data_IF_986777866465
#
_entry.id   IF_986777866465
#
_cell.length_a   1.000
_cell.length_b   1.000
_cell.length_c   1.000
_cell.angle_alpha   90.00
_cell.angle_beta   90.00
_cell.angle_gamma   90.00
#
_symmetry.space_group_name_H-M   'P 1'
#
loop_
_entity.id
_entity.type
_entity.pdbx_description
1 polymer ?
#
# COMPACT_ATOMS: atom_id res chain seq x y z
N UNK A 1 4.60 -8.56 -20.68
CA UNK A 1 5.14 -8.02 -19.41
C UNK A 1 4.20 -8.97 -18.38
N UNK A 2 4.38 -9.33 -17.81
CA UNK A 2 3.45 -10.53 -16.62
C UNK A 2 3.23 -8.79 -15.71
N UNK A 3 1.70 -9.19 -15.35
CA UNK A 3 0.81 -8.17 -14.50
C UNK A 3 2.01 -7.99 -12.92
N UNK A 4 2.63 -9.36 -12.91
CA UNK A 4 3.38 -8.96 -11.45
C UNK A 4 4.39 -8.06 -11.98
N UNK A 5 5.03 -8.05 -12.20
CA UNK A 5 6.29 -7.01 -13.42
C UNK A 5 5.80 -5.30 -13.34
N UNK A 6 4.77 -5.58 -13.72
CA UNK A 6 3.85 -3.72 -14.01
C UNK A 6 3.61 -2.98 -12.69
N UNK A 7 3.20 -4.60 -11.77
CA UNK A 7 2.87 -4.06 -10.41
C UNK A 7 4.16 -3.77 -9.57
N UNK A 8 4.63 -4.05 -9.66
CA UNK A 8 6.30 -4.04 -9.00
C UNK A 8 6.79 -2.38 -9.58
N UNK A 9 6.98 -2.89 -11.23
CA UNK A 9 7.95 -1.34 -11.56
C UNK A 9 6.95 0.04 -10.94
N UNK A 10 5.14 -0.06 -11.22
CA UNK A 10 4.33 0.65 -10.67
C UNK A 10 4.67 1.01 -9.12
N UNK A 11 4.87 0.24 -8.09
CA UNK A 11 5.33 0.51 -6.79
C UNK A 11 6.27 1.05 -6.39
N UNK A 12 7.70 0.60 -7.09
CA UNK A 12 8.98 0.82 -7.19
C UNK A 12 8.70 2.26 -8.00
N UNK A 13 7.95 3.06 -8.95
CA UNK A 13 7.82 4.19 -9.07
C UNK A 13 7.25 5.40 -8.46
N UNK A 14 6.26 4.84 -7.25
CA UNK A 14 5.86 5.50 -6.60
C UNK A 14 6.92 5.71 -5.26
N UNK A 15 7.22 4.58 -4.97
CA UNK A 15 8.86 4.60 -4.08
C UNK A 15 9.90 6.09 -4.17
N UNK A 16 10.00 5.76 -5.72
CA UNK A 16 10.88 6.66 -6.10
C UNK A 16 10.82 7.83 -6.43
N UNK A 17 9.22 8.49 -6.45
CA UNK A 17 8.48 9.74 -6.55
C UNK A 17 8.19 10.24 -4.95
N UNK A 18 8.14 9.78 -4.32
CA UNK A 18 8.04 9.93 -2.96
C UNK A 18 9.25 10.38 -2.41
N UNK A 19 10.00 9.69 -2.44
CA UNK A 19 12.22 9.73 -2.18
C UNK A 19 12.50 10.83 -2.87
N UNK A 20 11.97 11.29 -3.95
CA UNK A 20 12.15 12.44 -4.73
C UNK A 20 11.49 14.10 -3.63
N UNK A 21 10.50 13.67 -3.43
CA UNK A 21 9.56 14.53 -2.45
C UNK A 21 10.33 14.77 -1.25
N UNK A 22 10.73 13.50 -0.39
CA UNK A 22 11.46 13.33 1.06
C UNK A 22 12.67 14.57 0.70
N UNK A 23 13.65 14.18 -0.27
CA UNK A 23 14.87 14.76 -0.74
C UNK A 23 14.50 16.62 -0.67
N UNK A 24 12.83 16.87 -1.71
CA UNK A 24 12.95 18.05 -1.88
C UNK A 24 12.84 18.54 -0.58
N UNK A 25 11.44 18.23 -0.33
CA UNK A 25 11.37 18.80 1.41
C UNK A 25 12.54 19.06 1.85
N UNK A 26 13.48 18.13 2.43
CA UNK A 26 15.12 18.57 3.31
C UNK A 26 15.37 19.53 2.77
N UNK A 27 15.70 20.15 1.88
CA UNK A 27 16.20 21.25 0.86
C UNK A 27 15.41 22.78 1.24
N UNK A 28 14.13 22.40 1.37
CA UNK A 28 12.94 23.59 1.86
C UNK A 28 13.10 23.76 3.05
N UNK A 29 12.84 23.26 4.46
CA UNK A 29 12.81 23.29 5.80
C UNK A 29 13.87 22.78 6.44
N UNK A 30 13.88 23.72 7.31
CA UNK A 30 15.16 23.57 8.58
C UNK A 30 14.53 22.60 9.53
N UNK A 31 15.19 21.97 10.69
CA UNK A 31 14.25 21.23 11.37
C UNK A 31 13.65 21.62 12.28
N UNK A 32 13.21 22.99 12.55
CA UNK A 32 13.04 24.01 13.65
C UNK A 32 11.52 23.25 13.04
N UNK A 33 11.01 23.06 12.35
CA UNK A 33 9.58 23.12 11.68
C UNK A 33 8.85 21.69 11.59
N UNK A 34 9.94 20.64 11.91
CA UNK A 34 9.81 19.37 11.68
C UNK A 34 7.77 19.32 12.39
N UNK A 35 7.92 19.84 13.46
CA UNK A 35 6.47 19.36 14.35
C UNK A 35 5.36 19.88 13.52
N UNK A 36 5.33 21.05 12.51
CA UNK A 36 4.37 21.88 11.93
C UNK A 36 3.69 20.99 10.45
N UNK A 37 5.43 19.97 10.33
CA UNK A 37 5.01 19.31 8.97
C UNK A 37 4.31 17.94 9.48
N UNK A 38 4.76 17.51 10.65
CA UNK A 38 3.93 16.35 11.25
C UNK A 38 2.83 16.26 11.38
N UNK A 39 2.01 17.48 12.37
CA UNK A 39 0.55 17.92 12.06
C UNK A 39 0.01 18.34 11.07
N UNK A 40 1.19 18.44 9.77
CA UNK A 40 -0.11 18.69 8.65
C UNK A 40 0.10 17.28 7.70
N UNK A 41 0.62 16.32 7.82
CA UNK A 41 0.60 15.31 7.12
C UNK A 41 -0.36 14.33 7.81
N UNK A 42 -0.30 14.51 9.53
CA UNK A 42 -1.14 13.39 10.23
C UNK A 42 -2.25 13.42 9.82
N UNK A 43 -3.34 14.61 9.47
CA UNK A 43 -4.53 14.16 8.63
C UNK A 43 -4.84 13.51 7.63
N UNK A 44 -3.75 13.64 6.77
CA UNK A 44 -3.79 12.62 5.67
C UNK A 44 -3.45 11.32 5.51
N UNK A 45 -2.37 11.20 6.48
CA UNK A 45 -1.83 9.96 6.64
C UNK A 45 -2.76 8.76 7.54
N UNK A 46 -3.20 9.66 8.60
CA UNK A 46 -4.12 8.51 9.04
C UNK A 46 -5.83 8.17 8.51
N UNK A 47 -6.03 9.26 7.28
CA UNK A 47 -6.75 9.45 6.45
C UNK A 47 -5.92 7.51 5.75
N UNK A 48 -5.38 7.95 5.29
CA UNK A 48 -4.74 6.64 4.27
C UNK A 48 -4.65 5.67 4.75
N UNK A 49 -3.54 5.25 6.10
CA UNK A 49 -3.84 4.31 6.68
C UNK A 49 -5.10 3.83 7.33
N UNK A 50 -6.16 4.38 7.63
CA UNK A 50 -7.15 3.68 7.76
C UNK A 50 -8.35 2.84 6.51
N UNK A 51 -8.16 4.36 5.72
CA UNK A 51 -8.74 3.32 4.04
C UNK A 51 -7.81 1.79 3.32
N UNK A 52 -6.63 2.36 3.69
CA UNK A 52 -5.71 0.90 3.28
C UNK A 52 -6.27 -0.36 4.30
N UNK A 53 -6.15 0.57 5.57
CA UNK A 53 -6.76 -1.11 6.47
C UNK A 53 -7.85 -1.78 6.28
N UNK A 54 -8.80 -0.89 6.02
CA UNK A 54 -10.70 -1.39 5.74
C UNK A 54 -10.12 -2.01 4.02
N UNK A 55 -9.83 -1.88 2.98
CA UNK A 55 -9.62 -1.87 1.54
C UNK A 55 -8.92 -2.89 1.74
N UNK A 56 -7.86 -3.51 2.60
CA UNK A 56 -6.85 -4.79 2.21
C UNK A 56 -7.52 -5.64 2.88
N UNK A 57 -8.15 -5.41 4.30
CA UNK A 57 -8.83 -6.37 4.77
C UNK A 57 -10.60 -6.90 3.99
N UNK A 58 -10.97 -5.91 3.07
CA UNK A 58 -12.25 -6.44 1.93
C UNK A 58 -11.20 -6.84 1.24
N UNK A 59 -10.05 -6.92 0.56
CA UNK A 59 -9.60 -7.56 -0.95
C UNK A 59 -9.26 -9.07 -0.29
N UNK A 60 -8.67 -8.85 0.91
CA UNK A 60 -8.16 -10.44 1.27
C UNK A 60 -9.56 -11.56 1.68
N UNK A 61 -10.78 -10.89 2.04
CA UNK A 61 -11.84 -11.83 2.32
C UNK A 61 -12.32 -12.07 1.07
N UNK A 62 -12.54 -11.09 -0.17
CA UNK A 62 -12.84 -11.31 -1.52
C UNK A 62 -12.11 -12.49 -2.22
N UNK A 63 -10.62 -12.27 -2.43
CA UNK A 63 -9.88 -13.66 -2.14
C UNK A 63 -9.49 -15.34 -1.54
N UNK A 64 -10.46 -14.91 -0.29
CA UNK A 64 -10.77 -16.08 -0.02
C UNK A 64 -12.34 -16.47 -0.50
N UNK A 65 -13.14 -15.53 -0.61
CA UNK A 65 -14.02 -16.22 -1.29
C UNK A 65 -13.80 -16.71 -2.64
N UNK A 66 -12.99 -16.39 -3.64
CA UNK A 66 -12.97 -16.66 -4.60
C UNK A 66 -11.93 -17.95 -4.47
N UNK A 67 -11.19 -18.61 -3.90
CA UNK A 67 -10.46 -19.30 -3.82
C UNK A 67 -11.98 -20.42 -3.22
N UNK A 68 -12.64 -20.17 -2.30
CA UNK A 68 -13.80 -20.90 -2.13
C UNK A 68 -14.91 -21.55 -2.79
N UNK A 69 -14.88 -20.34 -3.86
CA UNK A 69 -15.60 -20.45 -5.74
C UNK A 69 -14.82 -21.50 -6.48
N UNK A 70 -13.46 -21.41 -6.54
CA UNK A 70 -12.86 -22.00 -7.37
C UNK A 70 -13.00 -23.36 -6.93
N UNK A 71 -12.81 -23.67 -5.62
CA UNK A 71 -12.38 -25.28 -4.67
C UNK A 71 -14.00 -25.79 -5.01
N UNK A 72 -14.89 -25.40 -5.31
CA UNK A 72 -16.41 -25.96 -5.56
C UNK A 72 -16.82 -26.27 -7.17
N UNK A 73 -16.18 -25.28 -7.75
CA UNK A 73 -16.46 -25.41 -9.29
C UNK A 73 -15.12 -26.57 -9.63
N UNK A 74 -16.04 -27.62 -9.72
CA UNK A 74 -14.99 -28.83 -10.47
C UNK A 74 -14.61 -28.63 -12.21
N UNK A 75 -13.78 -27.60 -12.44
CA UNK A 75 -12.90 -27.01 -12.88
C UNK A 75 -11.98 -26.64 -12.95
N UNK A 76 -11.15 -27.29 -13.34
CA UNK A 76 -9.41 -27.28 -13.58
C UNK A 76 -8.66 -25.53 -13.58
N UNK A 77 -8.93 -24.92 -13.00
CA UNK A 77 -8.59 -23.55 -13.29
C UNK A 77 -6.44 -23.73 -13.41
N UNK A 78 -6.27 -22.69 -14.04
CA UNK A 78 -4.75 -23.02 -14.14
C UNK A 78 -4.07 -22.58 -13.16
N UNK A 79 -3.01 -22.77 -12.55
CA UNK A 79 -2.24 -22.49 -11.50
C UNK A 79 -1.70 -20.99 -11.67
N UNK A 80 -1.49 -20.63 -12.80
CA UNK A 80 -1.41 -19.00 -12.99
C UNK A 80 -2.32 -18.39 -11.90
N UNK A 81 -3.56 -18.54 -12.13
CA UNK A 81 -4.53 -17.73 -11.10
C UNK A 81 -4.52 -17.95 -10.10
N UNK A 82 -4.28 -19.04 -9.49
CA UNK A 82 -4.23 -19.21 -7.94
C UNK A 82 -2.56 -18.49 -7.37
N UNK A 83 -1.80 -18.28 -8.20
CA UNK A 83 -0.44 -17.89 -8.33
C UNK A 83 -0.67 -16.29 -8.48
N UNK A 84 -1.02 -15.84 -9.04
CA UNK A 84 -2.44 -13.89 -8.68
C UNK A 84 -2.60 -14.18 -7.51
N UNK A 85 -4.02 -14.91 -6.94
CA UNK A 85 -4.93 -15.03 -5.75
C UNK A 85 -3.82 -14.86 -4.77
N UNK A 86 -2.92 -15.24 -4.73
CA UNK A 86 -1.77 -15.62 -3.42
C UNK A 86 -0.93 -14.46 -3.33
N UNK A 87 -0.59 -13.83 -4.41
CA UNK A 87 0.43 -12.34 -4.77
C UNK A 87 -0.57 -11.43 -4.20
N UNK A 88 -1.47 -11.12 -4.95
CA UNK A 88 -2.80 -10.08 -4.04
C UNK A 88 -3.04 -10.34 -2.80
N UNK A 89 -3.08 -11.29 -2.34
CA UNK A 89 -3.36 -11.46 -0.67
C UNK A 89 -2.35 -11.07 -0.27
N UNK A 90 -1.39 -11.38 -0.91
CA UNK A 90 0.39 -11.18 0.05
C UNK A 90 0.81 -9.46 0.46
N UNK A 91 0.71 -8.71 -0.78
CA UNK A 91 0.22 -7.46 -1.15
C UNK A 91 -0.90 -6.66 -0.02
N UNK A 92 -2.09 -7.28 0.09
CA UNK A 92 -3.02 -6.56 0.58
C UNK A 92 -2.67 -6.82 2.20
N UNK A 93 -2.10 -8.42 3.12
CA UNK A 93 -1.63 -8.44 4.01
C UNK A 93 -0.58 -7.81 4.35
N UNK A 94 0.40 -7.73 3.66
CA UNK A 94 1.45 -6.10 4.08
C UNK A 94 0.96 -4.81 3.71
N UNK A 95 -0.55 -4.51 3.14
CA UNK A 95 -0.47 -3.17 3.03
C UNK A 95 -1.73 -3.07 4.37
N UNK A 96 -2.17 -4.01 4.90
CA UNK A 96 -3.02 -4.34 6.33
C UNK A 96 -2.14 -3.86 7.56
N UNK A 97 -0.84 -4.81 7.68
CA UNK A 97 -0.14 -4.81 8.79
C UNK A 97 0.89 -3.53 8.44
N UNK A 98 1.13 -2.43 7.43
CA UNK A 98 1.98 -1.51 7.29
C UNK A 98 0.90 -0.60 7.70
N UNK A 99 -0.38 -0.44 7.06
CA UNK A 99 -1.33 0.45 7.61
C UNK A 99 -1.35 0.98 9.40
N UNK A 100 -1.66 -0.45 10.27
CA UNK A 100 -1.90 -0.56 11.43
C UNK A 100 -0.39 -0.08 11.94
N UNK A 101 0.79 -0.38 11.62
CA UNK A 101 1.68 0.14 12.23
C UNK A 101 1.87 2.12 12.38
N UNK A 102 1.61 2.30 10.62
CA UNK A 102 1.04 3.77 10.54
C UNK A 102 0.22 4.45 11.75
N UNK A 103 -0.78 3.77 11.67
CA UNK A 103 -1.72 4.10 12.72
C UNK A 103 -1.60 4.04 13.77
N UNK A 104 -1.26 3.07 14.57
CA UNK A 104 -0.49 3.01 15.58
C UNK A 104 1.02 4.36 16.34
N UNK A 105 1.98 4.58 14.86
CA UNK A 105 2.42 5.66 14.85
C UNK A 105 1.89 7.33 15.21
N UNK A 106 1.06 7.34 14.44
CA UNK A 106 0.31 8.37 14.55
C UNK A 106 -0.59 9.04 15.53
N UNK A 107 -1.50 7.88 16.46
CA UNK A 107 -1.72 8.01 17.41
C UNK A 107 -0.72 8.22 18.65
N UNK A 108 0.38 8.42 18.88
CA UNK A 108 1.34 8.99 20.01
C UNK A 108 1.24 10.25 20.30
N UNK A 109 0.55 10.52 21.46
CA UNK A 109 0.91 11.87 22.34
C UNK A 109 2.08 12.60 21.77
N UNK A 110 2.44 13.11 20.75
CA UNK A 110 3.91 13.57 20.37
C UNK A 110 3.96 15.08 21.22
N UNK A 111 3.11 16.13 21.74
CA UNK A 111 3.29 17.10 22.14
C UNK A 111 2.94 17.50 23.46
N UNK A 112 3.02 16.56 24.23
CA UNK A 112 2.44 16.35 26.10
C UNK A 112 4.20 16.54 26.58
N UNK A 113 5.13 16.05 25.90
CA UNK A 113 6.22 15.62 26.82
C UNK A 113 6.83 17.33 26.74
N UNK A 114 7.16 17.21 28.15
CA UNK A 114 8.28 18.38 27.92
C UNK A 114 9.77 18.26 27.97
N UNK A 115 10.40 17.04 27.92
CA UNK A 115 11.75 17.08 27.81
C UNK A 115 11.36 16.03 26.86
N UNK A 116 11.65 16.29 25.41
CA UNK A 116 11.87 15.01 24.14
C UNK A 116 13.27 15.96 23.58
N UNK A 117 13.78 14.90 23.29
CA UNK A 117 15.31 15.54 22.87
C UNK A 117 15.11 15.96 21.14
N UNK A 118 15.90 17.00 20.59
CA UNK A 118 15.51 17.73 19.56
C UNK A 118 15.29 16.70 18.30
N UNK A 119 16.06 15.65 18.47
CA UNK A 119 16.13 14.36 17.06
C UNK A 119 15.37 13.76 17.00
N UNK A 120 14.39 13.94 17.99
CA UNK A 120 12.88 12.88 18.02
C UNK A 120 12.09 13.34 16.81
N UNK A 121 12.05 15.03 17.07
CA UNK A 121 10.91 14.94 16.02
C UNK A 121 11.46 14.99 14.32
N UNK A 122 12.79 14.91 13.98
CA UNK A 122 13.09 14.35 12.59
C UNK A 122 13.24 12.97 12.59
N UNK A 123 13.10 12.23 13.60
CA UNK A 123 13.17 10.79 13.24
C UNK A 123 11.56 10.39 13.10
N UNK A 124 10.52 11.02 13.89
CA UNK A 124 9.82 10.44 13.92
C UNK A 124 9.01 11.22 12.43
N UNK A 125 9.10 12.04 12.43
CA UNK A 125 8.50 12.87 10.72
C UNK A 125 8.99 12.05 9.31
N UNK A 126 10.16 11.75 9.68
CA UNK A 126 11.27 10.29 8.77
C UNK A 126 10.76 9.31 8.58
N UNK A 127 9.96 8.81 10.07
CA UNK A 127 9.65 7.42 9.83
C UNK A 127 8.06 7.41 8.91
N UNK A 128 7.28 8.25 9.50
CA UNK A 128 5.71 8.67 8.96
C UNK A 128 5.90 8.90 7.49
N UNK A 129 6.73 9.52 7.21
CA UNK A 129 6.84 9.96 5.54
C UNK A 129 7.70 8.91 4.96
N UNK A 130 8.24 8.03 5.23
CA UNK A 130 8.54 6.54 4.99
C UNK A 130 7.54 5.58 4.84
N UNK A 131 7.07 5.59 5.97
CA UNK A 131 5.95 4.65 6.04
C UNK A 131 3.83 4.95 4.98
N UNK A 132 3.95 6.09 4.97
CA UNK A 132 3.41 6.83 3.92
C UNK A 132 3.67 6.67 2.39
N UNK A 133 4.75 6.76 1.88
CA UNK A 133 5.36 6.59 0.56
C UNK A 133 5.50 5.05 0.61
N UNK A 134 6.01 4.00 1.62
CA UNK A 134 5.98 2.52 1.48
C UNK A 134 4.57 1.97 1.19
N UNK A 135 3.77 2.65 1.83
CA UNK A 135 1.98 2.65 2.07
C UNK A 135 1.25 2.47 0.61
N UNK A 136 1.87 3.93 0.20
CA UNK A 136 1.54 4.58 -0.91
C UNK A 136 2.25 3.41 -2.55
N UNK A 137 3.29 2.74 -2.13
CA UNK A 137 3.21 2.15 -2.97
C UNK A 137 2.67 0.84 -3.43
N UNK A 138 2.97 0.30 -2.05
CA UNK A 138 2.08 -1.05 -1.88
C UNK A 138 0.34 -1.06 -2.54
N UNK A 139 -0.18 -0.18 -2.23
CA UNK A 139 -1.61 0.45 -2.46
C UNK A 139 -1.66 0.25 -4.05
N UNK A 140 -0.49 0.75 -4.80
CA UNK A 140 -0.50 0.63 -6.48
C UNK A 140 -0.38 -0.79 -6.79
N UNK A 141 0.60 -1.10 -5.96
CA UNK A 141 0.85 -2.86 -6.14
C UNK A 141 -0.26 -3.44 -6.34
N UNK A 142 -1.15 -3.11 -5.19
CA UNK A 142 -2.50 -4.12 -4.94
C UNK A 142 -3.32 -4.03 -6.52
N UNK A 143 -3.50 -2.29 -6.81
CA UNK A 143 -4.79 -2.43 -7.33
C UNK A 143 -4.41 -2.21 -8.74
N UNK A 144 -2.84 -2.58 -9.41
CA UNK A 144 -2.65 -3.34 -10.82
C UNK A 144 -2.55 -4.95 -10.68
N UNK A 145 -2.18 -5.34 -9.71
CA UNK A 145 -2.15 -6.87 -9.66
C UNK A 145 -3.49 -7.53 -9.52
N UNK A 146 -4.89 -6.56 -9.00
CA UNK A 146 -6.15 -6.87 -9.34
C UNK A 146 -6.56 -6.64 -10.58
N UNK A 147 -5.92 -5.34 -11.21
CA UNK A 147 -6.48 -5.10 -12.36
C UNK A 147 -5.85 -6.37 -13.80
N UNK A 148 -4.65 -6.59 -13.14
CA UNK A 148 -4.43 -7.30 -14.06
C UNK A 148 -4.61 -8.71 -14.01
N UNK A 149 -5.27 -8.97 -12.96
CA UNK A 149 -5.90 -10.41 -12.42
C UNK A 149 -7.27 -10.60 -13.32
N UNK A 150 -8.48 -9.38 -13.38
CA UNK A 150 -9.59 -9.42 -14.21
C UNK A 150 -9.46 -9.39 -15.63
N UNK A 151 -8.43 -8.57 -16.15
CA UNK A 151 -8.39 -8.46 -17.34
C UNK A 151 -8.32 -9.92 -18.48
N UNK A 152 -7.33 -10.74 -17.70
CA UNK A 152 -7.08 -12.23 -17.74
C UNK A 152 -8.14 -13.23 -17.80
N UNK A 153 -9.09 -12.84 -16.66
CA UNK A 153 -10.32 -13.45 -15.95
C UNK A 153 -11.14 -13.28 -17.69
N UNK A 154 -11.50 -11.73 -17.93
CA UNK A 154 -12.22 -11.84 -18.57
C UNK A 154 -11.62 -12.53 -20.44
N UNK A 155 -10.08 -12.22 -20.82
CA UNK A 155 -9.68 -12.75 -21.71
C UNK A 155 -10.24 -14.20 -21.20
N UNK A 156 -9.62 -14.88 -20.52
CA UNK A 156 -9.98 -16.67 -20.58
C UNK A 156 -11.63 -16.79 -20.91
N UNK A 157 -12.64 -15.94 -20.42
CA UNK A 157 -13.91 -16.39 -20.73
C UNK A 157 -14.57 -16.10 -21.68
N UNK A 158 -13.79 -14.36 -22.69
CA UNK A 158 -14.42 -14.44 -23.76
C UNK A 158 -13.40 -14.48 -25.07
N UNK A 159 -13.12 -15.96 -25.33
CA UNK A 159 -11.86 -16.34 -26.19
C UNK A 159 -12.72 -16.20 -27.40
N UNK A 160 -12.61 -14.96 -28.24
CA UNK A 160 -12.97 -14.15 -29.44
C UNK A 160 -12.81 -13.22 -29.92
N UNK A 161 -12.33 -11.95 -28.77
CA UNK A 161 -12.46 -10.32 -29.37
C UNK A 161 -11.59 -9.89 -29.37
N UNK A 162 -10.47 -10.25 -29.76
CA UNK A 162 -8.90 -9.44 -30.39
C UNK A 162 -9.23 -9.94 -32.07
N UNK A 163 -9.40 -9.31 -32.85
CA UNK A 163 -9.66 -9.21 -34.24
C UNK A 163 -8.30 -7.86 -34.32
#
# INVERSE_FOLDING_TARGET
MTPERKALIASVSIFLFGGLGYWANGLIYSSAKALDMIETLRGSALYLGSAMATSSGTTLALMLTLVGFMMRLDTEFDRSVYKRIKNIALFSTLSLAGSVILLLVLTLPIGQFEKVPAQWYPILYTVIYTLVIFLAGLLVGTVTLVFGTVLLLIQNVTPGDEA
#
